data_IF_130076307682
#
_entry.id   IF_130076307682
#
_cell.length_a   1.000
_cell.length_b   1.000
_cell.length_c   1.000
_cell.angle_alpha   90.00
_cell.angle_beta   90.00
_cell.angle_gamma   90.00
#
_symmetry.space_group_name_H-M   'P 1'
#
loop_
_entity.id
_entity.type
_entity.pdbx_description
1 polymer ?
#
# COMPACT_ATOMS: atom_id res chain seq x y z
N UNK A 1 -7.66 2.76 -1.96
CA UNK A 1 -6.24 3.65 -1.30
C UNK A 1 -5.94 4.74 -1.62
N UNK A 2 -6.56 5.14 -2.57
CA UNK A 2 -5.24 6.58 -2.85
C UNK A 2 -6.32 7.64 -2.25
N UNK A 3 -7.66 7.36 -2.93
CA UNK A 3 -8.58 8.27 -1.60
C UNK A 3 -8.27 8.52 -0.03
N UNK A 4 -7.88 6.96 0.53
CA UNK A 4 -7.36 7.06 1.65
C UNK A 4 -6.32 7.64 2.29
N UNK A 5 -5.15 7.83 1.18
CA UNK A 5 -3.96 9.15 1.17
C UNK A 5 -4.04 10.24 1.05
N UNK A 6 -5.14 10.83 0.53
CA UNK A 6 -5.22 11.63 -0.18
C UNK A 6 -6.11 12.22 1.44
N UNK A 7 -6.92 11.50 2.33
CA UNK A 7 -7.40 11.77 3.46
C UNK A 7 -6.28 12.02 4.72
N UNK A 8 -5.70 11.01 4.65
CA UNK A 8 -4.18 10.96 5.28
C UNK A 8 -3.57 11.81 5.23
N UNK A 9 -3.46 12.56 4.22
CA UNK A 9 -2.39 13.93 3.81
C UNK A 9 -3.18 15.02 4.31
N UNK A 10 -4.70 15.19 3.93
CA UNK A 10 -5.29 15.88 4.93
C UNK A 10 -5.53 16.19 6.39
N UNK A 11 -5.34 15.01 7.29
CA UNK A 11 -5.10 15.01 8.51
C UNK A 11 -3.31 14.67 8.84
N UNK A 12 -2.32 14.93 7.95
CA UNK A 12 -1.04 15.15 8.52
C UNK A 12 -0.52 13.90 8.87
N UNK A 13 -1.12 12.43 9.12
CA UNK A 13 -0.91 11.63 9.30
C UNK A 13 0.03 10.31 8.17
N UNK A 14 0.25 10.95 6.30
CA UNK A 14 0.60 10.35 6.03
C UNK A 14 2.43 10.46 6.24
N UNK A 15 2.95 9.18 5.65
CA UNK A 15 1.93 7.83 5.34
C UNK A 15 2.10 6.94 6.19
N UNK A 16 1.54 7.38 7.51
CA UNK A 16 1.43 6.04 8.72
C UNK A 16 -0.34 5.62 8.39
N UNK A 17 -0.75 6.65 8.54
CA UNK A 17 -2.49 5.94 8.56
C UNK A 17 -2.22 4.83 7.17
N UNK A 18 -2.11 5.63 5.94
CA UNK A 18 -2.38 4.93 4.72
C UNK A 18 -1.49 3.55 4.60
N UNK A 19 -0.44 3.74 5.25
CA UNK A 19 0.48 2.88 5.44
C UNK A 19 0.10 1.38 6.21
N UNK A 20 -0.38 1.84 7.58
CA UNK A 20 -1.14 0.84 8.54
C UNK A 20 -2.34 -0.07 7.97
N UNK A 21 -3.48 0.78 7.15
CA UNK A 21 -4.70 0.61 6.34
C UNK A 21 -4.11 -0.01 5.03
N UNK A 22 -3.01 -0.14 4.79
CA UNK A 22 -2.57 -0.47 3.43
C UNK A 22 -2.30 -2.12 4.01
N UNK A 23 -1.28 -2.52 5.48
CA UNK A 23 -1.17 -3.70 5.57
C UNK A 23 -2.14 -4.42 6.43
N UNK A 24 -3.19 -3.93 7.22
CA UNK A 24 -4.61 -4.27 7.13
C UNK A 24 -5.50 -5.36 6.23
N UNK A 25 -4.94 -4.70 5.18
CA UNK A 25 -5.42 -5.47 3.76
C UNK A 25 -4.50 -6.44 3.42
N UNK A 26 -2.87 -6.25 3.39
CA UNK A 26 -2.29 -7.33 2.51
C UNK A 26 -1.66 -8.52 3.83
N UNK A 27 -1.89 -8.45 5.03
CA UNK A 27 -1.79 -9.35 5.60
C UNK A 27 -2.03 -10.26 5.95
N UNK A 28 -2.16 -11.82 6.43
CA UNK A 28 -2.33 -12.71 6.36
C UNK A 28 -4.15 -12.91 6.37
N UNK A 29 -4.91 -13.03 6.01
CA UNK A 29 -6.37 -12.74 5.95
C UNK A 29 -7.31 -11.80 5.47
N UNK A 30 -6.10 -10.89 5.21
CA UNK A 30 -6.43 -9.63 4.69
C UNK A 30 -7.39 -9.93 3.51
N UNK A 31 -8.05 -8.70 3.39
CA UNK A 31 -8.68 -8.91 2.02
C UNK A 31 -7.73 -9.01 1.17
N UNK A 32 -7.07 -9.07 0.63
CA UNK A 32 -5.50 -8.46 -0.31
C UNK A 32 -4.68 -10.06 0.03
N UNK A 33 -4.97 -10.77 1.07
CA UNK A 33 -4.24 -12.36 1.19
C UNK A 33 -4.76 -13.06 -0.12
N UNK A 34 -4.03 -12.81 -1.18
CA UNK A 34 -4.45 -13.46 -2.96
C UNK A 34 -3.85 -14.82 -2.69
N UNK A 35 -2.54 -15.39 -1.54
CA UNK A 35 -2.19 -16.58 -1.42
C UNK A 35 -3.64 -17.14 -0.86
N UNK A 36 -4.14 -16.82 0.01
CA UNK A 36 -5.48 -17.51 0.43
C UNK A 36 -6.49 -17.52 -0.85
N UNK A 37 -6.96 -16.68 -1.59
CA UNK A 37 -7.97 -16.62 -2.11
C UNK A 37 -7.61 -17.38 -3.81
N UNK A 38 -6.72 -17.38 -4.39
CA UNK A 38 -6.47 -17.84 -5.38
C UNK A 38 -5.51 -18.99 -5.33
N UNK A 39 -4.64 -19.14 -3.84
CA UNK A 39 -3.45 -20.72 -3.88
C UNK A 39 -2.64 -20.28 -3.98
N UNK A 40 -1.45 -20.46 -3.33
CA UNK A 40 -0.30 -19.92 -3.37
C UNK A 40 0.29 -20.40 -5.06
N UNK A 41 0.16 -21.33 -5.32
CA UNK A 41 1.30 -22.14 -6.74
C UNK A 41 -0.14 -22.32 -7.59
N UNK A 42 -1.23 -21.67 -7.10
CA UNK A 42 -2.00 -21.92 -8.44
C UNK A 42 -1.84 -21.25 -9.50
N UNK A 43 -1.89 -21.80 -10.78
CA UNK A 43 -0.90 -21.36 -12.23
C UNK A 43 -2.03 -20.31 -13.06
N UNK A 44 -2.12 -19.23 -13.14
CA UNK A 44 -2.44 -17.96 -13.72
C UNK A 44 -1.72 -17.57 -15.25
N UNK A 45 -2.13 -17.11 -15.84
CA UNK A 45 -1.82 -16.20 -17.13
C UNK A 45 -2.57 -15.01 -17.21
N UNK A 46 -1.14 -13.79 -16.62
CA UNK A 46 -1.06 -12.30 -16.48
C UNK A 46 -0.04 -11.59 -17.75
N UNK A 47 -0.48 -11.02 -18.35
CA UNK A 47 0.22 -9.86 -18.93
C UNK A 47 1.20 -10.98 -20.02
N UNK A 48 0.57 -12.34 -20.59
CA UNK A 48 1.47 -12.82 -21.41
C UNK A 48 2.65 -13.97 -20.33
N UNK A 49 2.37 -13.76 -19.15
CA UNK A 49 3.57 -14.57 -17.91
C UNK A 49 2.96 -15.17 -17.66
N UNK A 50 3.27 -16.86 -17.02
CA UNK A 50 2.84 -17.89 -16.40
C UNK A 50 3.09 -17.23 -14.97
N UNK A 51 1.81 -16.73 -14.08
CA UNK A 51 2.30 -16.33 -12.98
C UNK A 51 1.33 -17.75 -11.85
N UNK A 52 2.18 -17.31 -10.27
CA UNK A 52 0.96 -17.97 -9.60
C UNK A 52 0.09 -17.16 -8.70
N UNK A 53 -0.69 -17.33 -7.77
CA UNK A 53 -1.01 -16.42 -6.86
C UNK A 53 -0.38 -15.86 -6.42
N UNK A 54 0.36 -16.20 -5.71
CA UNK A 54 1.29 -15.15 -4.74
C UNK A 54 2.20 -14.35 -5.65
N UNK A 55 2.61 -14.40 -7.06
CA UNK A 55 3.17 -13.69 -7.96
C UNK A 55 2.03 -12.93 -8.24
N UNK A 56 0.48 -12.78 -8.50
CA UNK A 56 -0.60 -12.08 -8.49
C UNK A 56 -0.83 -10.86 -7.25
N UNK A 57 -0.56 -11.80 -6.33
CA UNK A 57 -0.74 -10.80 -4.86
C UNK A 57 0.58 -9.56 -5.21
N UNK A 58 1.75 -10.17 -5.18
CA UNK A 58 3.10 -9.38 -5.21
C UNK A 58 2.75 -8.31 -6.84
N UNK A 59 2.37 -8.27 -7.57
CA UNK A 59 1.87 -7.72 -8.49
C UNK A 59 1.21 -6.53 -7.93
N UNK A 60 -0.04 -7.16 -7.44
CA UNK A 60 -0.90 -5.89 -6.87
C UNK A 60 -0.13 -5.05 -5.55
N UNK A 61 0.19 -5.84 -4.72
CA UNK A 61 0.91 -4.99 -3.68
C UNK A 61 2.03 -3.71 -4.21
N UNK A 62 2.77 -3.93 -5.46
CA UNK A 62 3.33 -3.17 -5.79
C UNK A 62 2.64 -2.01 -6.38
N UNK A 63 1.63 -2.72 -6.99
CA UNK A 63 0.77 -1.59 -8.07
C UNK A 63 -0.16 -0.59 -7.00
N UNK A 64 -0.86 -1.08 -6.41
CA UNK A 64 -2.10 -0.49 -5.27
C UNK A 64 -0.87 0.44 -4.46
N UNK A 65 -0.20 0.63 -4.07
CA UNK A 65 1.01 0.40 -3.52
C UNK A 65 1.41 2.19 -3.88
N UNK A 66 2.20 2.17 -5.14
CA UNK A 66 2.08 2.99 -6.14
C UNK A 66 0.70 4.09 -6.03
N UNK A 67 0.11 3.71 -6.60
CA UNK A 67 -1.54 4.33 -6.61
C UNK A 67 -1.57 5.37 -4.94
N UNK A 68 -1.18 4.46 -3.92
CA UNK A 68 -1.37 5.22 -2.46
C UNK A 68 0.27 6.23 -2.55
N UNK A 69 0.73 6.23 -3.26
CA UNK A 69 1.75 7.60 -3.16
C UNK A 69 3.19 6.80 -2.60
N UNK A 70 2.89 5.64 -2.38
CA UNK A 70 4.80 4.97 -1.66
C UNK A 70 5.52 4.90 -2.89
N UNK A 71 6.52 5.28 -2.06
CA UNK A 71 7.57 5.16 -3.58
C UNK A 71 8.20 4.05 -3.68
N UNK A 72 8.96 3.37 -4.83
CA UNK A 72 9.36 2.44 -5.31
C UNK A 72 10.76 1.89 -3.99
N UNK A 73 10.84 2.76 -3.67
CA UNK A 73 12.27 2.01 -2.50
C UNK A 73 11.59 1.98 -1.30
N UNK A 74 10.76 2.49 -0.93
CA UNK A 74 9.49 2.25 0.33
C UNK A 74 8.95 0.87 0.32
N UNK A 75 8.03 0.23 -0.59
CA UNK A 75 6.97 -0.89 -1.31
C UNK A 75 8.72 -1.85 -1.60
N UNK A 76 9.59 -1.68 -1.99
CA UNK A 76 10.87 -2.79 -1.92
C UNK A 76 11.40 -2.65 -0.77
N UNK A 77 11.99 -2.20 0.16
CA UNK A 77 11.95 -2.08 1.41
C UNK A 77 11.40 -3.08 2.31
N UNK A 78 9.74 -2.32 2.50
CA UNK A 78 8.78 -2.72 3.41
C UNK A 78 8.81 -4.27 2.84
N UNK A 79 8.57 -4.30 1.55
CA UNK A 79 9.07 -6.41 1.01
C UNK A 79 10.18 -6.76 1.68
N UNK A 80 11.56 -6.32 1.81
CA UNK A 80 12.97 -7.05 1.65
C UNK A 80 13.01 -6.82 3.54
N UNK A 81 12.55 -6.37 3.93
CA UNK A 81 13.06 -5.44 5.45
C UNK A 81 12.71 -5.94 6.68
N UNK A 82 12.97 -7.41 6.35
CA UNK A 82 13.36 -8.57 7.59
C UNK A 82 14.72 -8.32 8.15
N UNK A 83 15.74 -7.74 7.58
CA UNK A 83 17.19 -7.63 7.85
C UNK A 83 18.05 -6.87 8.33
N UNK A 84 17.60 -5.05 8.55
CA UNK A 84 18.54 -4.63 8.61
C UNK A 84 17.49 -3.11 9.90
N UNK A 85 17.98 -3.08 10.64
CA UNK A 85 18.00 -2.80 12.23
C UNK A 85 17.61 -1.14 12.36
N UNK A 86 16.39 -0.75 12.94
CA UNK A 86 17.01 0.33 14.21
C UNK A 86 15.71 1.18 14.47
N UNK A 87 15.56 1.30 15.74
CA UNK A 87 14.79 2.56 16.36
C UNK A 87 13.29 2.62 16.14
N UNK A 88 12.74 2.24 14.96
CA UNK A 88 10.89 2.40 14.40
C UNK A 88 9.97 1.50 14.77
N UNK A 89 9.24 0.99 15.37
CA UNK A 89 8.28 0.41 15.50
C UNK A 89 7.78 0.01 13.96
N UNK A 90 7.80 0.88 13.21
CA UNK A 90 7.19 1.40 11.87
C UNK A 90 7.52 -0.12 10.63
N UNK A 91 8.18 -0.49 10.48
CA UNK A 91 8.93 -1.58 9.65
C UNK A 91 8.17 -2.52 10.29
N UNK A 92 8.12 -3.11 11.17
CA UNK A 92 7.36 -4.99 11.64
C UNK A 92 6.25 -5.08 10.94
N UNK A 93 5.54 -4.35 11.26
CA UNK A 93 4.07 -4.34 10.32
C UNK A 93 4.25 -5.14 9.01
N UNK A 94 5.06 -4.47 8.27
CA UNK A 94 5.23 -5.27 6.81
C UNK A 94 6.36 -6.74 6.68
N UNK A 95 6.54 -6.89 7.50
CA UNK A 95 8.40 -7.48 7.12
C UNK A 95 8.06 -9.19 6.84
N UNK A 96 6.42 -9.76 7.03
CA UNK A 96 5.92 -11.17 7.03
C UNK A 96 5.83 -11.74 5.59
N UNK A 97 5.78 -11.33 4.37
CA UNK A 97 5.71 -11.66 3.18
C UNK A 97 6.57 -11.79 2.12
N UNK A 98 7.55 -11.22 2.07
CA UNK A 98 7.72 -10.71 0.82
C UNK A 98 9.73 -10.96 0.63
N UNK A 99 10.23 -12.06 1.25
CA UNK A 99 11.77 -12.45 1.53
C UNK A 99 12.50 -13.25 0.08
N UNK A 100 11.66 -14.09 -1.01
CA UNK A 100 11.91 -14.47 -2.00
C UNK A 100 12.37 -13.32 -3.06
N UNK A 101 13.56 -13.48 -3.61
CA UNK A 101 13.83 -12.88 -5.13
C UNK A 101 12.98 -12.85 -6.07
N UNK A 102 12.21 -13.77 -6.14
CA UNK A 102 11.00 -13.89 -6.59
C UNK A 102 9.84 -13.15 -6.75
N UNK A 103 9.13 -12.55 -5.14
CA UNK A 103 8.68 -11.94 -4.58
C UNK A 103 8.83 -10.14 -5.83
N UNK A 104 10.85 -10.46 -4.89
CA UNK A 104 11.04 -9.04 -5.35
C UNK A 104 11.10 -8.56 -7.00
N UNK A 105 10.81 -9.52 -7.99
CA UNK A 105 10.23 -9.38 -9.16
C UNK A 105 8.80 -9.19 -9.32
N UNK A 106 8.07 -9.50 -8.95
CA UNK A 106 6.67 -9.36 -8.99
C UNK A 106 6.25 -7.93 -8.53
N UNK A 107 6.66 -7.63 -7.67
CA UNK A 107 6.68 -6.19 -7.07
C UNK A 107 6.80 -5.07 -7.85
N UNK A 108 8.10 -5.15 -8.34
CA UNK A 108 8.67 -4.30 -9.24
C UNK A 108 7.98 -4.14 -10.27
N UNK A 109 7.66 -5.70 -11.02
CA UNK A 109 6.35 -5.65 -12.26
C UNK A 109 5.36 -5.05 -12.28
N UNK A 110 4.86 -5.30 -10.87
CA UNK A 110 3.32 -4.31 -10.44
C UNK A 110 3.75 -2.71 -10.28
N UNK A 111 5.01 -2.22 -9.30
CA UNK A 111 5.33 -0.79 -9.69
C UNK A 111 5.53 -0.06 -10.88
N UNK A 112 6.48 -0.82 -12.06
CA UNK A 112 6.49 -0.35 -13.47
C UNK A 112 5.30 -0.56 -14.14
N UNK A 113 4.04 -1.52 -13.25
CA UNK A 113 3.14 -1.19 -14.56
C UNK A 113 2.47 -0.27 -14.09
N UNK A 114 2.54 0.31 -12.96
CA UNK A 114 1.79 2.07 -12.73
C UNK A 114 2.91 3.08 -13.29
N UNK A 115 4.17 2.81 -12.91
CA UNK A 115 5.36 4.16 -13.85
C UNK A 115 5.17 3.97 -14.99
N UNK A 116 4.64 3.09 -15.55
CA UNK A 116 5.03 3.20 -16.98
C UNK A 116 4.04 3.79 -17.73
N UNK A 117 2.36 4.96 -17.24
CA UNK A 117 2.04 5.49 -17.16
C UNK A 117 1.18 5.21 -18.53
N UNK A 118 0.96 3.83 -19.23
CA UNK A 118 0.02 3.32 -19.52
C UNK A 118 -1.85 3.28 -19.46
N UNK A 119 -1.89 3.58 -18.01
CA UNK A 119 -3.09 3.80 -17.31
C UNK A 119 -3.43 5.19 -17.46
N UNK A 120 -4.37 5.70 -18.04
CA UNK A 120 -5.41 7.05 -18.11
C UNK A 120 -4.36 7.53 -15.66
N UNK A 121 -3.61 8.48 -15.77
CA UNK A 121 -3.36 8.66 -14.50
C UNK A 121 -3.62 10.62 -14.08
N UNK A 122 -3.92 10.91 -13.03
CA UNK A 122 -4.38 12.13 -12.79
C UNK A 122 -3.37 12.25 -11.44
N UNK A 123 -2.85 13.26 -11.17
CA UNK A 123 -1.88 13.01 -9.72
C UNK A 123 -2.40 14.66 -9.43
N UNK A 124 -2.77 14.27 -8.02
CA UNK A 124 -2.03 15.75 -6.79
C UNK A 124 -1.04 15.52 -6.27
N UNK A 125 -0.54 16.68 -6.23
CA UNK A 125 0.57 16.86 -5.32
C UNK A 125 0.26 17.76 -4.41
N UNK A 126 0.93 16.99 -2.77
CA UNK A 126 0.75 17.36 -1.61
C UNK A 126 1.72 18.81 -1.43
N UNK A 127 1.25 19.28 -0.16
CA UNK A 127 2.02 20.34 0.08
C UNK A 127 3.59 19.70 0.48
N UNK A 128 3.36 18.04 0.66
CA UNK A 128 4.90 17.82 0.87
C UNK A 128 5.44 17.16 0.16
N UNK A 129 4.93 17.02 -1.25
CA UNK A 129 5.64 16.71 -2.21
C UNK A 129 5.17 15.45 -2.74
N UNK A 130 4.18 14.64 -2.27
CA UNK A 130 3.64 13.54 -2.58
C UNK A 130 3.08 13.37 -3.66
N UNK A 131 2.86 12.77 -4.39
CA UNK A 131 1.93 12.40 -5.71
C UNK A 131 1.60 11.45 -5.56
N UNK A 132 0.23 11.45 -5.41
CA UNK A 132 -1.46 10.80 -5.46
C UNK A 132 -1.95 10.53 -7.08
N UNK A 133 -1.93 9.20 -7.41
CA UNK A 133 -2.82 8.65 -8.30
C UNK A 133 -4.30 9.08 -8.02
N UNK A 134 -4.88 10.04 -8.55
CA UNK A 134 -6.83 10.45 -8.35
C UNK A 134 -7.41 10.03 -9.24
N UNK A 135 -6.79 9.32 -10.37
CA UNK A 135 -7.28 8.91 -11.68
C UNK A 135 -8.83 8.17 -11.71
N UNK A 136 -8.74 7.60 -10.94
CA UNK A 136 -9.77 6.24 -10.26
C UNK A 136 -10.38 6.77 -9.13
N UNK A 137 -10.86 8.17 -8.59
CA UNK A 137 -11.35 8.50 -7.67
C UNK A 137 -12.81 8.70 -7.87
N UNK A 138 -13.04 9.34 -9.25
CA UNK A 138 -14.02 9.55 -9.81
C UNK A 138 -14.91 8.10 -9.68
N UNK A 139 -14.33 7.06 -9.87
CA UNK A 139 -15.04 5.41 -10.11
C UNK A 139 -15.90 4.55 -8.42
N UNK A 140 -15.33 5.53 -7.35
CA UNK A 140 -15.87 5.66 -5.86
C UNK A 140 -17.39 6.63 -6.15
N UNK A 141 -17.99 6.12 -5.53
CA UNK A 141 -19.66 6.11 -4.79
C UNK A 141 -19.40 7.72 -3.62
N UNK A 142 -20.15 8.49 -3.39
CA UNK A 142 -20.37 9.12 -2.28
C UNK A 142 -20.52 8.26 -0.92
N UNK A 143 -21.59 7.17 -0.85
CA UNK A 143 -21.27 6.61 0.28
C UNK A 143 -20.13 5.91 0.21
N UNK A 144 -19.21 5.25 -0.37
CA UNK A 144 -17.70 4.79 -0.57
C UNK A 144 -16.96 5.35 -0.18
N UNK A 145 -17.06 7.07 -0.47
CA UNK A 145 -15.97 8.00 -0.06
C UNK A 145 -16.45 8.17 1.23
N UNK A 146 -17.21 8.51 1.72
CA UNK A 146 -17.89 8.72 3.04
C UNK A 146 -16.74 7.77 3.78
N UNK A 147 -17.67 6.50 3.30
CA UNK A 147 -16.85 5.35 4.47
C UNK A 147 -15.28 5.29 4.61
N UNK A 148 -14.84 5.63 3.40
CA UNK A 148 -12.78 5.88 3.63
C UNK A 148 -12.46 6.89 3.98
N UNK A 149 -13.65 7.80 3.82
CA UNK A 149 -12.63 9.20 5.09
C UNK A 149 -13.25 9.57 6.27
N UNK A 150 -14.43 7.82 6.70
CA UNK A 150 -14.34 7.93 8.07
C UNK A 150 -13.26 7.16 8.83
N UNK A 151 -12.88 6.08 8.11
CA UNK A 151 -12.10 5.13 8.28
C UNK A 151 -10.63 5.78 8.45
N UNK A 152 -10.61 6.65 7.53
CA UNK A 152 -8.87 7.16 7.73
C UNK A 152 -8.59 8.31 8.09
N UNK A 153 -9.96 9.27 9.12
CA UNK A 153 -10.06 9.92 10.33
C UNK A 153 -9.94 9.43 11.17
N UNK A 154 -10.69 8.61 11.71
CA UNK A 154 -10.43 7.71 12.99
C UNK A 154 -9.00 7.06 12.96
N UNK A 155 -8.55 6.57 12.14
CA UNK A 155 -6.90 6.34 11.98
C UNK A 155 -6.22 7.60 12.01
N UNK A 156 -6.45 8.46 11.74
CA UNK A 156 -5.36 9.49 12.38
C UNK A 156 -5.69 9.97 13.59
N UNK A 157 -6.39 10.19 13.93
CA UNK A 157 -6.81 10.48 15.22
C UNK A 157 -6.05 9.49 16.11
N UNK A 158 -6.54 8.26 16.42
CA UNK A 158 -5.23 7.32 16.84
C UNK A 158 -3.74 8.09 16.64
N UNK A 159 -3.57 7.59 15.90
CA UNK A 159 -2.10 7.75 15.28
C UNK A 159 -1.49 9.52 16.29
N UNK A 160 -2.41 10.50 16.10
CA UNK A 160 -2.15 11.29 16.89
C UNK A 160 -1.75 11.32 18.28
N UNK A 161 -2.66 10.70 18.97
CA UNK A 161 -3.23 10.74 20.32
C UNK A 161 -1.91 10.06 20.81
N UNK A 162 -1.00 8.42 19.75
CA UNK A 162 -0.09 7.87 20.15
C UNK A 162 0.93 8.47 20.51
N UNK A 163 1.23 9.47 19.01
CA UNK A 163 2.18 10.33 18.77
C UNK A 163 2.47 11.57 20.03
N UNK A 164 1.41 12.04 20.60
CA UNK A 164 1.08 12.85 22.29
C UNK A 164 1.59 12.33 23.40
N UNK A 165 0.91 10.57 23.17
CA UNK A 165 1.51 10.52 24.58
C UNK A 165 2.99 9.94 24.88
N UNK A 166 3.88 9.42 23.79
CA UNK A 166 4.86 9.11 23.38
C UNK A 166 5.92 10.76 23.75
N UNK A 167 5.69 11.60 23.58
CA UNK A 167 5.90 13.31 23.58
C UNK A 167 5.82 13.55 25.63
N UNK A 168 5.03 13.06 25.80
CA UNK A 168 4.47 13.38 27.24
C UNK A 168 5.26 12.43 28.06
N UNK A 169 6.20 11.52 27.97
CA UNK A 169 6.86 10.45 28.69
C UNK A 169 8.32 10.69 28.22
#
# INVERSE_FOLDING_TARGET
MAYYALTDIEQETYPFGTGLEFASKVKSGGVWDYKLTLGVDTPYKYAGYNVTGEDLGNIHYGFVGRYAGFSKNLLLTAAGAVQIYSGTAHIKWYASYFDDPNDQHWIDHGIRRFDNGTLPTSFITSSSGVQIDTSLIHTLTEAQKKEIREIAMARSKEIKEEQRKKKSQ
#
